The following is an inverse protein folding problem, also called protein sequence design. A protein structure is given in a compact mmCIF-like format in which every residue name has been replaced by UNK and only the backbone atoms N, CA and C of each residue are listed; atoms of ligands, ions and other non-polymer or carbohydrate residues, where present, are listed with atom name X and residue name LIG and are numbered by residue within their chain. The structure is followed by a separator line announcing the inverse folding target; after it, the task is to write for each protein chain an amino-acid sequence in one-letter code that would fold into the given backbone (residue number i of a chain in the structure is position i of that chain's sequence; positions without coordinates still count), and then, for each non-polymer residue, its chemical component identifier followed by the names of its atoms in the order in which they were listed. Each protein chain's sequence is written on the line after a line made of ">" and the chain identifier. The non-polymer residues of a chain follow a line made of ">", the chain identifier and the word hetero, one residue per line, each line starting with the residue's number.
data_IF_230253825677
#
_entry.id   IF_230253825677
#
_cell.length_a   1.000
_cell.length_b   1.000
_cell.length_c   1.000
_cell.angle_alpha   90.00
_cell.angle_beta   90.00
_cell.angle_gamma   90.00
#
_symmetry.space_group_name_H-M   'P 1'
#
loop_
_entity.id
_entity.type
_entity.pdbx_description
1 polymer ?
#
# COMPACT_ATOMS: atom_id res chain seq x y z
N UNK A 1 -11.88 -5.41 9.81
CA UNK A 1 -12.92 -5.11 8.88
C UNK A 1 -11.97 -4.40 7.36
N UNK A 2 -11.99 -4.80 6.08
CA UNK A 2 -11.28 -3.83 5.37
C UNK A 2 -12.17 -3.18 4.63
N UNK A 3 -11.80 -1.69 4.44
CA UNK A 3 -12.45 -0.66 3.94
C UNK A 3 -12.17 -0.24 2.25
N UNK A 4 -13.62 -0.31 1.94
CA UNK A 4 -13.45 0.35 0.14
C UNK A 4 -12.90 1.74 0.59
N UNK A 5 -11.72 2.53 -0.48
CA UNK A 5 -11.59 3.63 -0.27
C UNK A 5 -11.61 4.13 -1.86
N UNK A 6 -11.95 5.33 -1.95
CA UNK A 6 -11.82 5.97 -3.03
C UNK A 6 -10.69 6.63 -3.50
N UNK A 7 -9.61 6.36 -4.67
CA UNK A 7 -8.67 6.73 -4.84
C UNK A 7 -8.37 7.99 -4.89
N UNK A 8 -8.89 8.11 -5.70
CA UNK A 8 -9.07 10.00 -6.51
C UNK A 8 -9.47 10.92 -4.98
N UNK A 9 -10.29 10.65 -4.28
CA UNK A 9 -10.47 11.58 -2.97
C UNK A 9 -9.10 11.28 -1.92
N UNK A 10 -8.82 9.96 -2.18
CA UNK A 10 -7.28 10.07 -0.96
C UNK A 10 -6.18 10.60 -1.54
N UNK A 11 -5.94 10.79 -3.19
CA UNK A 11 -5.34 11.89 -3.68
C UNK A 11 -5.19 13.30 -3.38
N UNK A 12 -6.57 13.79 -3.75
CA UNK A 12 -6.56 15.08 -3.39
C UNK A 12 -6.56 15.12 -1.92
N UNK A 13 -7.19 14.66 -0.92
CA UNK A 13 -6.76 14.90 0.93
C UNK A 13 -5.38 14.85 0.68
N UNK A 14 -4.53 13.92 -0.11
CA UNK A 14 -2.87 13.84 0.54
C UNK A 14 -2.48 15.10 -0.20
N UNK A 15 -2.92 15.84 -0.99
CA UNK A 15 -2.48 17.29 -1.99
C UNK A 15 -2.82 18.17 -0.74
N UNK A 16 -4.24 18.15 -0.71
CA UNK A 16 -4.97 19.17 0.02
C UNK A 16 -4.15 19.54 1.62
N UNK A 17 -3.52 18.41 2.35
CA UNK A 17 -3.33 18.46 3.57
C UNK A 17 -2.01 18.41 3.25
N UNK A 18 -0.59 18.60 2.56
CA UNK A 18 0.23 18.79 2.16
C UNK A 18 1.19 17.94 2.68
N UNK A 19 0.66 16.09 2.13
CA UNK A 19 1.18 14.84 2.48
C UNK A 19 0.13 14.29 3.55
N UNK A 20 0.12 15.15 4.45
CA UNK A 20 -0.35 14.47 6.19
C UNK A 20 -1.34 13.45 5.92
N UNK A 21 -2.67 13.34 5.21
CA UNK A 21 -3.52 12.22 5.08
C UNK A 21 -2.57 11.49 3.93
N UNK A 22 -1.41 11.32 3.29
CA UNK A 22 -1.01 10.68 2.66
C UNK A 22 -0.23 9.18 3.71
N UNK A 23 0.12 10.19 4.78
CA UNK A 23 1.04 9.64 5.64
C UNK A 23 0.05 8.25 6.59
N UNK A 24 -1.22 8.97 6.80
CA UNK A 24 -2.67 8.12 7.28
C UNK A 24 -3.08 7.27 6.62
N UNK A 25 -3.35 7.09 5.11
CA UNK A 25 -3.34 6.86 4.31
C UNK A 25 -2.46 5.39 3.79
N UNK A 26 -1.00 5.52 3.65
CA UNK A 26 0.38 4.64 4.01
C UNK A 26 0.03 3.64 5.36
N UNK A 27 -0.13 4.19 6.45
CA UNK A 27 -0.47 3.29 7.55
C UNK A 27 -1.37 2.40 7.35
N UNK A 28 -3.28 3.08 7.49
CA UNK A 28 -4.35 1.88 6.99
C UNK A 28 -4.06 1.25 6.04
N UNK A 29 -3.77 1.42 5.02
CA UNK A 29 -3.77 0.77 3.71
C UNK A 29 -2.65 -0.68 4.15
N UNK A 30 -1.20 -0.08 4.51
CA UNK A 30 -0.42 -1.42 4.81
C UNK A 30 -0.84 -2.35 5.65
N UNK A 31 -1.69 -1.80 7.18
CA UNK A 31 -2.57 -2.63 7.91
C UNK A 31 -3.30 -3.98 7.53
N UNK A 32 -4.19 -3.20 6.50
CA UNK A 32 -4.87 -3.65 5.84
C UNK A 32 -4.41 -4.90 4.86
N UNK A 33 -3.54 -4.71 4.18
CA UNK A 33 -2.39 -5.76 3.33
C UNK A 33 -2.25 -6.40 4.22
N UNK A 34 -1.77 -6.72 5.82
CA UNK A 34 -1.14 -7.41 6.35
C UNK A 34 -2.52 -7.89 7.01
N UNK A 35 -3.48 -7.82 7.29
CA UNK A 35 -4.47 -8.32 7.12
C UNK A 35 -4.94 -9.34 7.12
N UNK A 36 -4.90 -8.75 5.24
CA UNK A 36 -5.00 -9.46 4.56
C UNK A 36 -4.61 -11.04 3.69
N UNK A 37 -3.30 -10.70 4.28
CA UNK A 37 -2.39 -11.50 3.90
C UNK A 37 -2.27 -12.45 5.01
N UNK A 38 -2.61 -12.21 6.19
CA UNK A 38 -2.66 -13.29 7.85
C UNK A 38 -1.23 -12.98 7.94
N UNK A 39 -0.90 -11.79 7.38
CA UNK A 39 0.83 -11.70 8.05
C UNK A 39 0.34 -10.51 8.88
N UNK A 40 -0.11 -10.36 10.25
CA UNK A 40 -0.31 -9.34 11.12
C UNK A 40 1.26 -8.97 11.94
N UNK A 41 2.32 -8.81 11.55
CA UNK A 41 3.52 -8.30 11.79
C UNK A 41 3.34 -7.17 11.25
N UNK A 42 2.91 -7.40 9.69
CA UNK A 42 3.53 -6.11 8.74
C UNK A 42 2.38 -4.45 8.77
N UNK A 43 2.76 -4.47 9.89
CA UNK A 43 2.21 -2.95 10.09
C UNK A 43 2.79 -1.43 9.71
N UNK A 44 1.59 -1.05 8.88
CA UNK A 44 2.17 0.26 8.53
C UNK A 44 2.41 1.48 9.43
N UNK A 45 2.90 1.37 10.84
CA UNK A 45 3.08 2.13 12.16
C UNK A 45 5.33 1.86 11.93
N UNK A 46 5.19 0.17 11.39
CA UNK A 46 6.42 0.37 11.62
C UNK A 46 7.17 0.40 10.15
N UNK A 47 6.36 0.61 9.44
CA UNK A 47 7.27 0.60 7.48
C UNK A 47 7.29 2.60 7.33
N UNK A 48 6.53 3.19 7.98
CA UNK A 48 6.39 4.14 8.39
C UNK A 48 7.85 5.18 8.90
N UNK A 49 8.06 4.94 9.85
CA UNK A 49 8.91 5.24 11.06
C UNK A 49 10.20 4.39 10.51
N UNK A 50 10.34 3.59 10.01
CA UNK A 50 11.63 3.07 8.88
C UNK A 50 11.61 3.76 7.47
N UNK A 51 10.50 4.28 7.12
CA UNK A 51 10.60 5.47 5.94
C UNK A 51 10.46 6.93 6.14
N UNK A 52 10.55 7.35 7.17
CA UNK A 52 11.07 8.21 8.15
C UNK A 52 12.61 8.23 8.32
N UNK A 53 12.95 7.33 9.17
CA UNK A 53 14.65 7.05 9.69
C UNK A 53 15.38 6.87 8.68
N UNK A 54 14.89 6.49 7.58
CA UNK A 54 15.98 6.16 6.32
C UNK A 54 15.55 7.81 4.95
N UNK A 55 15.03 8.04 5.21
CA UNK A 55 14.81 9.34 4.39
C UNK A 55 14.03 8.83 3.28
N UNK A 56 13.37 8.06 3.36
CA UNK A 56 12.46 7.71 1.92
C UNK A 56 12.89 6.37 1.26
N UNK A 57 13.96 5.59 1.54
CA UNK A 57 14.88 5.22 0.49
C UNK A 57 13.83 3.55 1.50
N UNK A 58 13.52 3.48 2.51
CA UNK A 58 12.50 2.17 2.92
C UNK A 58 11.14 1.92 2.35
N UNK A 59 10.83 3.66 1.60
CA UNK A 59 9.43 3.26 0.76
C UNK A 59 9.94 2.24 -0.85
N UNK A 60 10.75 2.21 -0.90
CA UNK A 60 11.28 1.28 -2.00
C UNK A 60 11.55 -0.29 -1.24
N UNK A 61 11.75 -0.71 -0.64
CA UNK A 61 11.77 -1.78 0.25
C UNK A 61 10.68 -2.21 0.77
N UNK A 62 9.21 -1.31 1.24
CA UNK A 62 7.85 -1.18 1.49
C UNK A 62 7.35 -1.43 -0.23
N UNK A 63 7.32 -1.20 -1.05
CA UNK A 63 7.22 -1.50 -2.55
C UNK A 63 6.73 -2.99 -2.65
N UNK A 64 8.07 -2.84 -2.71
CA UNK A 64 8.73 -4.64 -2.76
C UNK A 64 7.70 -5.42 -1.55
N UNK A 65 7.74 -5.37 -0.33
CA UNK A 65 6.83 -6.45 0.29
C UNK A 65 5.66 -6.21 0.45
N UNK A 66 5.02 -4.97 0.39
CA UNK A 66 3.54 -5.01 -0.09
C UNK A 66 2.93 -5.64 -1.00
N UNK A 67 3.77 -5.46 -2.60
CA UNK A 67 3.50 -6.43 -3.87
C UNK A 67 3.40 -8.29 -3.01
N UNK A 68 3.89 -8.59 -2.69
CA UNK A 68 4.41 -9.96 -2.22
C UNK A 68 3.10 -10.11 -1.47
N UNK A 69 2.79 -9.23 -0.46
CA UNK A 69 1.48 -9.64 0.41
C UNK A 69 0.26 -9.25 -0.29
N UNK A 70 0.03 -8.51 -0.80
CA UNK A 70 -0.51 -8.29 -1.53
C UNK A 70 -1.13 -9.31 -2.77
N UNK A 71 0.18 -10.17 -3.40
CA UNK A 71 -0.41 -11.09 -4.28
C UNK A 71 -0.13 -12.09 -3.09
N UNK A 72 0.08 -13.20 -2.12
CA UNK A 72 -0.49 -14.06 -1.22
C UNK A 72 -1.78 -13.62 -0.92
N UNK A 73 -2.29 -12.24 -0.48
CA UNK A 73 -3.59 -12.11 -0.21
C UNK A 73 -4.49 -12.36 -1.43
N UNK A 74 -4.24 -12.33 -2.58
CA UNK A 74 -4.85 -12.66 -3.61
C UNK A 74 -4.87 -14.22 -3.63
N UNK A 75 -3.98 -14.67 -3.74
CA UNK A 75 -3.83 -15.79 -3.78
C UNK A 75 -4.50 -16.79 -2.21
N UNK A 76 -4.45 -16.48 -1.64
CA UNK A 76 -5.84 -16.98 -0.58
C UNK A 76 -7.33 -17.02 -0.77
N UNK A 77 -7.46 -16.05 -1.69
CA UNK A 77 -8.80 -15.51 -2.23
C UNK A 77 -8.97 -16.32 -3.83
N UNK A 78 -7.93 -17.08 -4.46
CA UNK A 78 -8.46 -17.10 -5.49
C UNK A 78 -8.34 -16.43 -6.72
N UNK A 79 -8.45 -15.51 -6.28
CA UNK A 79 -8.05 -14.13 -7.28
C UNK A 79 -7.31 -14.18 -8.04
N UNK A 80 -6.92 -13.59 -9.20
CA UNK A 80 -6.07 -13.38 -9.79
C UNK A 80 -5.16 -12.58 -9.53
N UNK A 81 -3.64 -13.05 -9.42
CA UNK A 81 -2.74 -12.25 -9.13
C UNK A 81 -2.08 -11.07 -9.50
N UNK A 82 -1.79 -10.09 -9.33
CA UNK A 82 -1.59 -8.79 -9.93
C UNK A 82 0.05 -8.99 -9.71
N UNK A 83 0.81 -8.89 -11.21
CA UNK A 83 2.07 -8.67 -11.37
C UNK A 83 2.55 -7.85 -11.48
N UNK A 84 1.95 -7.17 -10.52
CA UNK A 84 2.54 -5.39 -10.03
C UNK A 84 3.62 -5.04 -9.50
N UNK A 85 4.17 -6.03 -8.80
CA UNK A 85 5.73 -6.18 -8.15
C UNK A 85 6.69 -4.87 -8.54
N UNK A 86 7.00 -5.17 -9.70
CA UNK A 86 7.77 -4.36 -10.74
C UNK A 86 7.57 -2.93 -11.26
N UNK A 87 5.74 -2.70 -10.94
CA UNK A 87 5.88 -1.62 -11.37
C UNK A 87 5.87 -0.74 -10.24
N UNK A 88 5.52 -1.29 -8.59
CA UNK A 88 5.41 -0.62 -7.46
C UNK A 88 6.86 -0.15 -7.12
N UNK A 89 8.24 -1.19 -7.11
CA UNK A 89 9.41 -0.64 -7.24
C UNK A 89 10.16 0.26 -8.57
N UNK A 90 9.61 0.26 -9.51
CA UNK A 90 9.59 1.58 -10.68
C UNK A 90 9.39 3.01 -9.78
N UNK A 91 7.83 2.73 -9.89
CA UNK A 91 7.23 3.97 -9.62
C UNK A 91 8.10 4.87 -8.19
N UNK A 92 8.23 4.02 -7.14
CA UNK A 92 8.33 4.52 -5.96
C UNK A 92 10.19 4.76 -5.83
N UNK A 93 10.86 4.30 -6.46
CA UNK A 93 12.44 4.73 -7.43
C UNK A 93 12.37 6.17 -8.42
N UNK A 94 11.59 6.58 -8.76
CA UNK A 94 11.51 7.88 -9.36
C UNK A 94 10.54 9.24 -8.63
N UNK A 95 10.23 8.41 -7.50
CA UNK A 95 9.46 9.51 -6.76
C UNK A 95 7.96 9.68 -6.87
N UNK A 96 7.44 8.89 -7.29
CA UNK A 96 5.90 8.53 -7.35
C UNK A 96 5.02 7.77 -6.75
N UNK A 97 5.37 7.84 -5.10
CA UNK A 97 5.15 6.76 -4.01
C UNK A 97 3.29 6.88 -4.32
N UNK A 98 2.81 8.23 -4.37
CA UNK A 98 1.55 8.23 -4.66
C UNK A 98 0.49 7.32 -5.41
N UNK A 99 1.25 7.17 -6.62
CA UNK A 99 0.84 5.85 -7.75
C UNK A 99 1.19 4.65 -7.28
N UNK A 100 1.81 4.62 -6.19
CA UNK A 100 2.21 2.89 -5.94
C UNK A 100 1.13 2.88 -4.69
N UNK A 101 0.68 3.92 -4.01
CA UNK A 101 -0.62 3.76 -2.84
C UNK A 101 -1.93 3.72 -3.67
N UNK A 102 -2.11 4.41 -5.37
CA UNK A 102 -3.10 3.86 -5.65
C UNK A 102 -3.17 2.63 -6.06
N UNK A 103 -2.02 1.94 -6.44
CA UNK A 103 -2.27 0.60 -7.37
C UNK A 103 -2.10 -0.52 -5.92
N UNK A 104 -2.01 -0.37 -4.97
CA UNK A 104 -1.70 -1.08 -3.29
C UNK A 104 -3.07 -1.15 -3.38
N UNK A 105 -4.01 0.12 -2.92
CA UNK A 105 -5.45 0.20 -2.59
C UNK A 105 -6.51 -0.52 -3.76
N UNK A 106 -6.10 -0.04 -5.18
CA UNK A 106 -6.96 -0.78 -6.12
C UNK A 106 -6.75 -2.49 -5.94
N UNK A 107 -6.49 -2.80 -5.44
CA UNK A 107 -5.88 -4.67 -4.87
C UNK A 107 -6.71 -4.71 -4.00
N UNK A 108 -6.18 -3.61 -2.66
CA UNK A 108 -7.10 -4.14 -1.49
C UNK A 108 -8.85 -4.01 -1.67
N UNK A 109 -8.87 -2.92 -2.65
CA UNK A 109 -10.43 -2.57 -2.77
C UNK A 109 -11.10 -3.98 -3.80
N UNK A 110 -10.19 -3.93 -4.68
CA UNK A 110 -10.78 -5.76 -5.29
C UNK A 110 -11.24 -7.07 -4.49
N UNK A 111 -10.32 -7.19 -3.60
CA UNK A 111 -10.49 -8.07 -2.30
C UNK A 111 -11.40 -8.13 -1.23
N UNK A 112 -11.49 -6.25 -0.89
CA UNK A 112 -12.80 -6.15 -0.14
C UNK A 112 -14.39 -6.03 -0.90
N UNK A 113 -14.10 -6.69 -2.37
CA UNK A 113 -15.55 -6.98 -2.70
C UNK A 113 -16.23 -8.37 -2.29
N UNK A 114 -17.52 -8.26 -1.89
CA UNK A 114 -18.06 -9.39 -1.41
C UNK A 114 -18.14 -10.53 -2.51
#
# INVERSE_FOLDING_TARGET
>A
MVQQRNIAVAIILSIVTCGIYGIYWFIVMTNEVGYLSGDHSFTGGKHFLLTLVTCGIWGIVWAYQVAKQVEEAQRQRGLRMSDNALIYVVLSIFGFGIITYALVQSDVNQMARP
#
